data_IF_678996036492
#
_entry.id   IF_678996036492
#
_cell.length_a   1.000
_cell.length_b   1.000
_cell.length_c   1.000
_cell.angle_alpha   90.00
_cell.angle_beta   90.00
_cell.angle_gamma   90.00
#
_symmetry.space_group_name_H-M   'P 1'
#
loop_
_entity.id
_entity.type
_entity.pdbx_description
1 polymer ?
#
# COMPACT_ATOMS: atom_id res chain seq x y z
N UNK A 1 33.33 -3.03 12.84
CA UNK A 1 32.99 -2.44 11.53
C UNK A 1 33.62 -0.71 11.58
N UNK A 2 33.90 -0.54 10.15
CA UNK A 2 34.80 0.90 10.44
C UNK A 2 33.82 1.58 9.48
N UNK A 3 33.07 2.60 9.86
CA UNK A 3 32.73 3.30 8.88
C UNK A 3 33.64 4.35 7.72
N UNK A 4 33.27 4.46 6.11
CA UNK A 4 34.10 5.36 5.98
C UNK A 4 33.44 7.01 5.21
N UNK A 5 33.77 7.65 5.80
CA UNK A 5 33.46 9.09 6.01
C UNK A 5 34.42 10.61 5.05
N UNK A 6 33.89 11.33 5.18
CA UNK A 6 34.45 12.32 4.20
C UNK A 6 36.17 12.42 4.90
N UNK A 7 36.70 12.36 5.83
CA UNK A 7 37.79 12.41 6.38
C UNK A 7 38.51 11.10 6.34
N UNK A 8 38.26 10.09 6.11
CA UNK A 8 38.73 9.05 5.52
C UNK A 8 37.87 7.84 7.15
N UNK A 9 38.41 6.63 6.85
CA UNK A 9 37.52 5.47 7.69
C UNK A 9 38.17 5.90 9.35
N UNK A 10 36.61 5.55 9.86
CA UNK A 10 36.94 5.96 11.26
C UNK A 10 37.40 4.93 12.42
N UNK A 11 37.69 5.12 13.78
CA UNK A 11 38.07 4.45 14.18
C UNK A 11 36.95 2.95 14.20
N UNK A 12 37.53 1.79 14.42
CA UNK A 12 36.89 0.37 14.70
C UNK A 12 35.84 1.03 15.84
N UNK A 13 34.70 0.78 15.46
CA UNK A 13 33.72 0.45 16.82
C UNK A 13 33.08 -0.86 16.72
N UNK A 14 33.01 -1.36 17.38
CA UNK A 14 32.30 -2.74 17.93
C UNK A 14 30.74 -2.24 18.15
N UNK A 15 29.89 -2.78 17.31
CA UNK A 15 28.62 -2.56 17.45
C UNK A 15 27.54 -3.13 19.02
N UNK A 16 27.78 -2.26 19.60
CA UNK A 16 26.64 -2.43 20.77
C UNK A 16 25.40 -3.34 19.85
N UNK A 17 25.00 -4.42 21.05
CA UNK A 17 23.70 -5.41 20.25
C UNK A 17 22.50 -4.47 19.55
N UNK A 18 22.27 -5.27 18.48
CA UNK A 18 21.24 -4.97 17.49
C UNK A 18 19.87 -4.80 18.73
N UNK A 19 18.79 -3.57 17.71
CA UNK A 19 17.57 -3.59 18.04
C UNK A 19 17.53 -4.83 18.07
N UNK A 20 16.78 -5.94 18.44
CA UNK A 20 16.33 -6.95 18.32
C UNK A 20 14.58 -6.97 17.59
N UNK A 21 14.62 -7.57 16.52
CA UNK A 21 13.25 -7.31 15.96
C UNK A 21 11.91 -8.33 16.35
N UNK A 22 10.90 -7.38 17.24
CA UNK A 22 9.50 -8.04 17.47
C UNK A 22 9.27 -7.57 18.78
N UNK A 23 9.65 -7.11 19.84
CA UNK A 23 9.58 -6.77 21.32
C UNK A 23 8.96 -5.25 20.47
N UNK A 24 7.69 -5.03 21.77
CA UNK A 24 6.78 -3.76 21.88
C UNK A 24 6.86 -2.84 22.34
N UNK A 25 8.52 -2.49 22.89
CA UNK A 25 9.01 -1.43 23.04
C UNK A 25 9.43 -0.59 21.42
N UNK A 26 10.19 -1.13 20.90
CA UNK A 26 10.94 -0.87 19.54
C UNK A 26 10.57 0.29 18.96
N UNK A 27 9.25 0.23 18.87
CA UNK A 27 8.88 1.38 18.15
C UNK A 27 9.12 2.93 18.70
N UNK A 28 9.18 2.83 20.09
CA UNK A 28 9.86 4.00 21.32
C UNK A 28 11.15 4.46 21.01
N UNK A 29 12.10 3.32 20.85
CA UNK A 29 13.58 3.26 20.72
C UNK A 29 13.69 3.84 19.75
N UNK A 30 13.30 3.21 18.40
CA UNK A 30 13.53 3.77 17.06
C UNK A 30 13.24 5.28 17.22
N UNK A 31 12.09 5.72 17.77
CA UNK A 31 11.98 7.09 17.78
C UNK A 31 12.91 8.00 18.94
N UNK A 32 13.39 7.33 19.85
CA UNK A 32 14.36 8.00 20.68
C UNK A 32 15.65 8.09 20.02
N UNK A 33 16.03 7.11 19.07
CA UNK A 33 17.75 7.08 17.75
C UNK A 33 17.21 8.19 17.34
N UNK A 34 16.00 8.04 16.34
CA UNK A 34 15.97 8.56 15.30
C UNK A 34 15.54 10.07 15.32
N UNK A 35 15.33 10.52 15.91
CA UNK A 35 14.64 11.72 16.23
C UNK A 35 15.46 12.89 16.36
N UNK A 36 16.74 13.03 17.18
CA UNK A 36 17.77 13.76 16.87
C UNK A 36 18.23 14.02 15.47
N UNK A 37 18.68 12.26 15.06
CA UNK A 37 19.19 12.32 13.41
C UNK A 37 17.98 13.09 12.48
N UNK A 38 16.71 13.18 12.58
CA UNK A 38 15.43 14.04 11.93
C UNK A 38 15.70 15.61 12.16
N UNK A 39 15.86 15.53 13.12
CA UNK A 39 16.02 16.86 13.65
C UNK A 39 17.40 17.51 12.86
N UNK A 40 18.52 17.05 13.34
CA UNK A 40 19.95 17.55 12.51
C UNK A 40 19.75 17.68 11.10
N UNK A 41 18.57 16.83 10.30
CA UNK A 41 19.02 16.67 8.50
C UNK A 41 17.51 17.85 8.66
N UNK A 42 16.77 18.01 9.59
CA UNK A 42 15.71 19.53 9.26
C UNK A 42 17.13 20.33 8.84
N UNK A 43 17.20 20.71 10.07
CA UNK A 43 17.84 22.12 10.21
C UNK A 43 19.42 22.39 9.51
N UNK A 44 19.98 21.05 8.85
CA UNK A 44 21.02 20.79 7.72
C UNK A 44 20.05 21.83 6.69
N UNK A 45 18.82 20.90 6.64
CA UNK A 45 17.98 21.38 5.18
C UNK A 45 17.58 23.02 5.26
N UNK A 46 17.75 23.20 6.11
CA UNK A 46 17.45 25.07 6.32
C UNK A 46 18.56 25.65 6.18
N UNK A 47 19.60 24.76 6.58
CA UNK A 47 20.95 25.68 6.50
C UNK A 47 22.44 25.29 4.91
N UNK A 48 21.73 24.48 4.43
CA UNK A 48 22.71 23.99 3.24
C UNK A 48 23.90 23.37 3.57
N UNK A 49 24.13 22.35 4.40
CA UNK A 49 25.28 21.54 5.10
C UNK A 49 25.06 20.38 5.48
N UNK A 50 26.12 19.46 4.45
CA UNK A 50 26.28 18.20 5.09
C UNK A 50 25.48 17.06 4.19
N UNK A 51 24.80 17.19 4.00
CA UNK A 51 23.48 16.00 2.96
C UNK A 51 23.61 15.92 1.72
N UNK A 52 24.04 15.26 0.94
CA UNK A 52 23.63 15.37 -0.50
C UNK A 52 22.07 14.81 -1.06
N UNK A 53 20.72 16.12 -0.92
CA UNK A 53 19.51 15.88 -1.76
C UNK A 53 19.86 15.01 -3.16
N UNK A 54 19.18 13.51 -2.93
CA UNK A 54 18.64 12.66 -4.19
C UNK A 54 17.99 13.63 -4.94
N UNK A 55 18.71 14.33 -6.20
CA UNK A 55 18.13 15.34 -7.16
C UNK A 55 16.59 14.49 -8.00
N UNK A 56 15.88 15.36 -7.96
CA UNK A 56 14.85 14.81 -8.66
C UNK A 56 15.16 14.23 -10.27
N UNK A 57 14.27 12.76 -9.91
CA UNK A 57 14.65 11.80 -10.95
C UNK A 57 13.69 12.06 -11.44
N UNK A 58 13.28 11.79 -13.14
CA UNK A 58 12.57 11.10 -13.93
C UNK A 58 11.86 9.77 -13.60
N UNK A 59 12.41 8.80 -13.02
CA UNK A 59 12.40 7.86 -12.32
C UNK A 59 11.64 7.60 -11.50
N UNK A 60 10.68 6.35 -11.33
CA UNK A 60 9.85 6.29 -10.40
C UNK A 60 10.57 5.60 -9.30
N UNK A 61 10.30 6.26 -7.86
CA UNK A 61 10.41 5.81 -7.03
C UNK A 61 9.57 5.03 -6.28
N UNK A 62 9.62 3.93 -5.32
CA UNK A 62 8.99 3.07 -4.68
C UNK A 62 9.08 3.49 -2.99
N UNK A 63 8.06 3.82 -2.75
CA UNK A 63 8.10 3.92 -1.38
C UNK A 63 6.88 4.00 -0.66
N UNK A 64 7.21 3.20 0.52
CA UNK A 64 6.25 2.24 2.02
C UNK A 64 4.69 1.72 0.64
N UNK A 65 5.62 0.67 -0.40
CA UNK A 65 4.31 -0.01 -1.85
C UNK A 65 4.01 0.94 -2.50
N UNK A 66 4.04 2.24 -2.38
CA UNK A 66 3.64 3.25 -3.26
C UNK A 66 4.58 3.97 -4.28
N UNK A 67 4.08 4.07 -5.85
CA UNK A 67 5.02 4.99 -6.45
C UNK A 67 5.15 6.52 -6.73
N UNK A 68 5.35 6.74 -6.56
CA UNK A 68 6.10 8.14 -7.15
C UNK A 68 6.64 8.68 -8.01
N UNK A 69 6.36 9.48 -8.92
CA UNK A 69 6.61 9.35 -10.31
C UNK A 69 6.54 11.46 -10.66
N UNK A 70 7.56 11.79 -11.67
CA UNK A 70 7.33 12.96 -12.09
C UNK A 70 6.05 13.30 -12.84
N UNK A 71 5.63 12.28 -13.73
CA UNK A 71 4.61 12.71 -14.65
C UNK A 71 3.54 11.66 -14.51
N UNK A 72 2.34 11.83 -15.20
CA UNK A 72 1.33 11.03 -15.19
C UNK A 72 0.61 9.65 -13.89
N UNK A 73 1.00 10.27 -12.67
CA UNK A 73 0.70 9.60 -11.58
C UNK A 73 -0.77 8.57 -11.67
N UNK A 74 -1.44 9.70 -12.02
CA UNK A 74 -3.42 9.25 -11.64
C UNK A 74 -3.63 8.07 -12.82
N UNK A 75 -3.04 8.11 -13.97
CA UNK A 75 -3.57 6.76 -14.99
C UNK A 75 -2.80 5.53 -14.71
N UNK A 76 -1.50 5.86 -14.18
CA UNK A 76 -0.62 4.79 -13.81
C UNK A 76 -1.31 3.77 -12.43
N UNK A 77 -1.71 5.14 -11.16
CA UNK A 77 -2.13 4.24 -10.35
C UNK A 77 -3.24 3.50 -10.63
N UNK A 78 -4.45 4.22 -10.96
CA UNK A 78 -5.43 3.65 -11.67
C UNK A 78 -5.01 1.99 -12.56
N UNK A 79 -4.38 2.22 -12.93
CA UNK A 79 -3.48 0.91 -14.06
C UNK A 79 -3.00 -0.03 -12.64
N UNK A 80 -2.43 0.37 -12.32
CA UNK A 80 -1.57 -0.33 -10.69
C UNK A 80 -3.30 -1.06 -9.83
N UNK A 81 -4.14 -0.45 -9.42
CA UNK A 81 -5.05 -1.14 -8.88
C UNK A 81 -6.35 -1.96 -9.71
N UNK A 82 -6.59 -1.89 -10.79
CA UNK A 82 -6.42 -2.64 -11.79
C UNK A 82 -5.70 -4.31 -11.61
N UNK A 83 -4.54 -3.92 -11.99
CA UNK A 83 -3.63 -4.98 -11.97
C UNK A 83 -3.77 -5.69 -10.90
N UNK A 84 -3.70 -5.04 -9.35
CA UNK A 84 -3.99 -6.00 -7.85
C UNK A 84 -5.33 -6.73 -7.83
N UNK A 85 -6.34 -5.83 -8.23
CA UNK A 85 -7.75 -6.50 -8.25
C UNK A 85 -7.54 -7.51 -8.93
N UNK A 86 -7.01 -7.24 -10.26
CA UNK A 86 -7.03 -8.99 -11.67
C UNK A 86 -6.31 -9.97 -10.87
N UNK A 87 -4.95 -9.24 -10.50
CA UNK A 87 -4.09 -10.51 -9.38
C UNK A 87 -5.01 -11.28 -8.77
N UNK A 88 -5.53 -10.46 -7.56
CA UNK A 88 -6.28 -11.03 -6.53
C UNK A 88 -7.61 -12.14 -7.10
N UNK A 89 -8.24 -11.62 -8.25
CA UNK A 89 -9.04 -12.50 -8.89
C UNK A 89 -9.18 -13.60 -9.46
N UNK A 90 -8.11 -13.74 -10.05
CA UNK A 90 -7.71 -14.55 -11.13
C UNK A 90 -7.52 -16.05 -10.49
N UNK A 91 -7.00 -16.17 -9.13
CA UNK A 91 -6.98 -17.45 -8.75
C UNK A 91 -8.39 -17.80 -8.19
N UNK A 92 -9.28 -16.91 -8.20
CA UNK A 92 -10.60 -17.09 -7.31
C UNK A 92 -11.41 -17.46 -8.43
N UNK A 93 -11.07 -16.81 -9.58
CA UNK A 93 -12.09 -17.27 -10.59
C UNK A 93 -12.22 -18.89 -11.32
N UNK A 94 -11.22 -19.85 -10.69
CA UNK A 94 -10.73 -21.35 -10.70
C UNK A 94 -11.14 -21.60 -9.78
N UNK A 95 -11.32 -21.38 -8.66
CA UNK A 95 -12.03 -22.12 -7.13
C UNK A 95 -13.34 -22.03 -7.09
N UNK A 96 -13.63 -23.34 -6.16
CA UNK A 96 -14.78 -23.50 -5.58
C UNK A 96 -14.66 -22.67 -4.33
N UNK A 97 -15.12 -22.08 -4.27
CA UNK A 97 -15.45 -20.64 -2.82
C UNK A 97 -16.72 -20.89 -2.53
N UNK A 98 -17.04 -21.12 -1.07
CA UNK A 98 -18.72 -20.46 -0.64
C UNK A 98 -18.32 -19.38 -0.46
N UNK A 99 -19.92 -18.74 -0.22
CA UNK A 99 -20.21 -17.18 -0.96
C UNK A 99 -19.75 -16.36 0.55
N UNK A 100 -19.79 -16.69 1.72
CA UNK A 100 -19.07 -16.46 2.71
C UNK A 100 -17.90 -15.97 2.77
N UNK A 101 -17.08 -17.27 2.12
CA UNK A 101 -15.84 -16.85 2.35
C UNK A 101 -14.81 -15.79 1.07
N UNK A 102 -15.70 -16.06 0.28
CA UNK A 102 -15.71 -14.63 -0.66
C UNK A 102 -15.78 -13.27 -0.13
N UNK A 103 -17.07 -13.22 0.33
CA UNK A 103 -17.27 -12.31 1.02
C UNK A 103 -16.70 -11.31 2.37
N UNK A 104 -15.75 -12.49 2.67
CA UNK A 104 -14.47 -12.22 3.84
C UNK A 104 -13.51 -11.84 3.41
N UNK A 105 -12.67 -12.39 2.20
CA UNK A 105 -11.88 -11.92 1.32
C UNK A 105 -12.09 -10.84 0.92
N UNK A 106 -12.81 -10.30 0.02
CA UNK A 106 -13.13 -9.05 -0.55
C UNK A 106 -13.33 -7.97 0.72
N UNK A 107 -13.65 -8.41 1.76
CA UNK A 107 -13.79 -7.21 2.58
C UNK A 107 -12.98 -6.93 3.35
N UNK A 108 -12.12 -8.22 4.19
CA UNK A 108 -11.44 -7.91 4.69
C UNK A 108 -9.77 -7.84 3.99
N UNK A 109 -9.91 -8.02 2.83
CA UNK A 109 -7.88 -8.04 1.91
C UNK A 109 -7.93 -7.74 1.11
N UNK A 110 -9.39 -7.54 0.18
CA UNK A 110 -8.99 -7.08 -1.39
C UNK A 110 -9.41 -5.03 -1.01
N UNK A 111 -10.48 -5.24 -0.39
CA UNK A 111 -10.68 -3.61 0.15
C UNK A 111 -9.90 -2.81 1.01
N UNK A 112 -9.46 -3.45 1.74
CA UNK A 112 -7.69 -2.80 2.32
C UNK A 112 -6.71 -2.61 1.65
N UNK A 113 -6.60 -3.72 0.88
CA UNK A 113 -5.17 -3.32 -0.05
C UNK A 113 -5.75 -2.18 -1.31
N UNK A 114 -6.68 -1.94 -1.85
CA UNK A 114 -7.18 -1.22 -2.76
C UNK A 114 -7.25 0.47 -1.92
N UNK A 115 -7.92 0.41 -1.25
CA UNK A 115 -8.22 2.16 -0.49
C UNK A 115 -6.72 1.86 0.35
N UNK A 116 -5.64 1.09 0.78
CA UNK A 116 -4.62 1.83 1.19
C UNK A 116 -3.75 2.09 0.35
N UNK A 117 -3.59 1.66 -1.71
CA UNK A 117 -3.08 2.06 -2.32
C UNK A 117 -4.04 3.26 -3.21
N UNK A 118 -5.04 3.20 -2.68
CA UNK A 118 -5.66 4.55 -3.08
C UNK A 118 -5.32 5.97 -2.32
N UNK A 119 -4.81 5.67 -1.18
CA UNK A 119 -4.70 7.00 -0.39
C UNK A 119 -4.13 8.15 -0.79
N UNK A 120 -3.44 7.72 -1.88
CA UNK A 120 -2.40 8.99 -2.64
C UNK A 120 -2.95 9.39 -3.32
N UNK A 121 -4.20 9.09 -4.00
CA UNK A 121 -4.99 9.75 -5.11
C UNK A 121 -6.68 9.86 -5.01
N UNK A 122 -7.01 10.73 -5.08
CA UNK A 122 -8.99 11.17 -4.73
C UNK A 122 -9.46 10.43 -5.91
N UNK A 123 -10.11 9.41 -5.61
CA UNK A 123 -11.11 8.59 -6.41
C UNK A 123 -12.45 9.00 -6.38
N UNK A 124 -13.36 9.30 -7.55
CA UNK A 124 -14.30 9.36 -7.02
C UNK A 124 -15.59 8.36 -7.03
N UNK A 125 -16.29 8.07 -6.49
CA UNK A 125 -17.75 7.04 -6.59
C UNK A 125 -17.70 6.39 -7.66
N UNK A 126 -17.75 6.93 -8.85
CA UNK A 126 -18.10 6.42 -10.33
C UNK A 126 -16.96 5.76 -10.55
N UNK A 127 -15.71 6.36 -10.60
CA UNK A 127 -14.10 5.51 -10.67
C UNK A 127 -14.38 4.30 -9.87
N UNK A 128 -14.63 4.09 -8.53
CA UNK A 128 -14.53 3.03 -7.41
C UNK A 128 -15.39 2.01 -8.15
N UNK A 129 -16.87 2.77 -8.89
CA UNK A 129 -17.82 1.70 -9.46
C UNK A 129 -17.26 1.07 -10.54
N UNK A 130 -16.07 1.42 -11.51
CA UNK A 130 -16.12 0.78 -12.22
C UNK A 130 -14.81 0.02 -12.25
N UNK A 131 -13.68 0.50 -11.39
CA UNK A 131 -12.92 -0.44 -10.85
C UNK A 131 -13.46 -2.15 -9.85
N UNK A 132 -14.51 -1.37 -9.07
CA UNK A 132 -15.26 -2.67 -8.62
C UNK A 132 -16.32 -3.82 -9.09
N UNK A 133 -16.37 -3.20 -10.34
CA UNK A 133 -17.18 -3.94 -11.44
C UNK A 133 -16.73 -5.46 -11.80
N UNK A 134 -15.42 -5.65 -12.06
CA UNK A 134 -15.30 -6.76 -12.19
C UNK A 134 -15.12 -8.09 -10.77
N UNK A 135 -15.24 -7.45 -9.69
CA UNK A 135 -15.55 -8.17 -8.34
C UNK A 135 -16.78 -8.41 -8.62
N UNK A 136 -17.74 -7.47 -8.73
CA UNK A 136 -18.91 -7.93 -8.79
C UNK A 136 -19.68 -8.84 -9.67
N UNK A 137 -19.20 -8.80 -10.81
CA UNK A 137 -19.05 -10.35 -11.84
C UNK A 137 -18.96 -11.24 -11.25
N UNK A 138 -17.47 -11.38 -10.33
CA UNK A 138 -17.16 -12.60 -9.99
C UNK A 138 -18.07 -13.49 -9.10
N UNK A 139 -18.27 -11.87 -8.23
CA UNK A 139 -19.47 -12.50 -7.26
C UNK A 139 -20.85 -12.93 -7.84
N UNK A 140 -21.14 -12.15 -8.22
CA UNK A 140 -22.38 -12.58 -9.23
C UNK A 140 -22.58 -13.97 -9.76
N UNK A 141 -21.20 -14.65 -10.28
CA UNK A 141 -20.86 -15.66 -10.62
C UNK A 141 -20.89 -16.77 -9.70
N UNK A 142 -20.01 -16.65 -9.10
CA UNK A 142 -20.02 -17.53 -7.66
C UNK A 142 -21.03 -18.37 -7.18
N UNK A 143 -22.06 -17.21 -6.53
CA UNK A 143 -23.34 -17.12 -6.37
C UNK A 143 -24.28 -17.51 -7.34
N UNK A 144 -23.95 -17.87 -8.45
CA UNK A 144 -24.74 -18.60 -9.44
C UNK A 144 -26.20 -17.49 -9.81
N UNK A 145 -25.60 -16.40 -9.82
CA UNK A 145 -26.47 -15.03 -9.99
C UNK A 145 -26.46 -14.60 -11.17
N UNK A 146 -28.01 -14.59 -11.77
CA UNK A 146 -27.85 -13.68 -13.08
C UNK A 146 -27.19 -12.22 -13.55
N UNK A 147 -26.21 -12.29 -14.55
CA UNK A 147 -25.84 -10.88 -14.59
C UNK A 147 -26.57 -9.62 -14.63
N UNK A 148 -27.83 -9.91 -14.51
CA UNK A 148 -28.87 -8.64 -14.35
C UNK A 148 -29.44 -8.28 -12.96
N UNK A 149 -28.97 -9.16 -11.99
CA UNK A 149 -28.83 -9.05 -10.33
C UNK A 149 -28.57 -7.66 -9.73
N UNK A 150 -29.58 -7.23 -9.41
CA UNK A 150 -29.44 -5.54 -8.66
C UNK A 150 -28.21 -6.07 -8.06
N UNK A 151 -27.39 -4.49 -8.07
CA UNK A 151 -25.85 -5.08 -7.42
C UNK A 151 -26.30 -4.36 -5.89
N UNK A 152 -27.52 -3.34 -5.36
CA UNK A 152 -27.85 -2.91 -4.41
C UNK A 152 -28.01 -4.13 -3.29
N UNK A 153 -28.73 -5.27 -4.05
CA UNK A 153 -29.02 -6.48 -2.97
C UNK A 153 -27.28 -6.85 -2.77
N UNK A 154 -26.57 -7.29 -3.45
CA UNK A 154 -24.94 -7.64 -2.95
C UNK A 154 -24.59 -6.68 -2.15
N UNK A 155 -24.63 -5.34 -1.87
CA UNK A 155 -24.24 -4.60 -0.98
C UNK A 155 -24.97 -5.06 0.17
N UNK A 156 -26.11 -5.47 0.25
CA UNK A 156 -27.29 -5.48 1.61
C UNK A 156 -26.66 -6.41 2.56
N UNK A 157 -26.01 -5.92 3.98
CA UNK A 157 -25.53 -6.78 5.03
C UNK A 157 -26.35 -8.05 5.27
N UNK A 158 -27.43 -8.63 4.84
CA UNK A 158 -28.64 -9.35 5.37
C UNK A 158 -28.49 -10.67 3.91
N UNK A 159 -27.68 -10.19 2.70
CA UNK A 159 -27.61 -10.47 1.44
C UNK A 159 -25.83 -11.56 1.60
N UNK A 160 -25.53 -10.69 1.14
CA UNK A 160 -23.58 -10.87 0.71
C UNK A 160 -22.81 -9.86 1.64
N UNK A 161 -23.29 -8.84 1.66
CA UNK A 161 -22.60 -7.53 2.97
C UNK A 161 -21.24 -7.09 2.44
N UNK A 162 -20.91 -7.45 1.23
CA UNK A 162 -19.88 -6.86 0.19
C UNK A 162 -20.19 -5.28 1.08
N UNK A 163 -18.67 -4.69 1.54
CA UNK A 163 -18.87 -3.51 1.91
C UNK A 163 -18.31 -2.10 0.13
N UNK A 164 -19.04 -1.02 0.11
CA UNK A 164 -18.52 -0.11 -0.83
C UNK A 164 -17.79 0.15 -0.73
N UNK A 165 -16.49 0.28 -0.84
CA UNK A 165 -15.05 1.18 -0.62
C UNK A 165 -15.48 2.79 -0.82
#
# INVERSE_FOLDING_TARGET
MSVITAFGPSSTFIGGDGIDQGDAILPLLWRIFYNPLLVAIQQACNQQQGYEMVQATDKEIRYLGCYFSSSNLRKRSIKRIKDIIEKFLNPIRRKCITVEHIAYLINHVLILRVVYVAQLMTLSENEWNLLFTPVIKLVKQICGLPRSYPTSAIYHRYILGINNP
#
